data_IF_602724633495
#
_entry.id   IF_602724633495
#
_cell.length_a   1.000
_cell.length_b   1.000
_cell.length_c   1.000
_cell.angle_alpha   90.00
_cell.angle_beta   90.00
_cell.angle_gamma   90.00
#
_symmetry.space_group_name_H-M   'P 1'
#
loop_
_entity.id
_entity.type
_entity.pdbx_description
1 polymer ?
#
# COMPACT_ATOMS: atom_id res chain seq x y z
N UNK A 1 -15.51 -5.75 -24.25
CA UNK A 1 -15.97 -5.90 -23.04
C UNK A 1 -16.01 -6.77 -22.53
N UNK A 2 -17.12 -7.89 -22.97
CA UNK A 2 -17.25 -9.32 -22.63
C UNK A 2 -16.40 -9.97 -22.18
N UNK A 3 -15.19 -9.76 -22.76
CA UNK A 3 -14.02 -10.71 -22.47
C UNK A 3 -13.22 -10.68 -21.48
N UNK A 4 -12.97 -8.73 -21.37
CA UNK A 4 -12.13 -8.30 -20.51
C UNK A 4 -12.79 -8.61 -18.63
N UNK A 5 -14.19 -9.15 -18.61
CA UNK A 5 -14.96 -9.22 -17.65
C UNK A 5 -15.21 -10.49 -17.22
N UNK A 6 -14.87 -11.45 -18.44
CA UNK A 6 -14.43 -12.84 -17.75
C UNK A 6 -13.32 -13.02 -17.30
N UNK A 7 -12.06 -12.30 -17.75
CA UNK A 7 -10.66 -12.25 -17.10
C UNK A 7 -10.62 -11.75 -15.79
N UNK A 8 -11.66 -10.46 -15.33
CA UNK A 8 -11.41 -9.74 -14.02
C UNK A 8 -12.26 -10.96 -13.13
N UNK A 9 -13.73 -11.75 -13.44
CA UNK A 9 -14.50 -12.60 -12.81
C UNK A 9 -12.95 -13.47 -12.37
N UNK A 10 -12.41 -14.08 -13.60
CA UNK A 10 -11.76 -15.43 -13.04
C UNK A 10 -10.17 -14.86 -12.07
N UNK A 11 -9.67 -13.62 -12.00
CA UNK A 11 -8.78 -13.02 -10.90
C UNK A 11 -9.74 -13.09 -10.00
N UNK A 12 -10.67 -11.97 -9.52
CA UNK A 12 -11.53 -12.50 -8.47
C UNK A 12 -11.88 -13.60 -7.83
N UNK A 13 -12.28 -14.42 -8.60
CA UNK A 13 -12.65 -16.24 -7.93
C UNK A 13 -11.44 -16.69 -7.52
N UNK A 14 -10.23 -15.88 -7.66
CA UNK A 14 -8.86 -16.84 -7.26
C UNK A 14 -8.93 -16.11 -5.81
N UNK A 15 -9.12 -15.18 -5.47
CA UNK A 15 -8.80 -14.63 -4.14
C UNK A 15 -10.29 -14.91 -3.32
N UNK A 16 -11.17 -14.96 -3.59
CA UNK A 16 -12.51 -15.10 -3.10
C UNK A 16 -12.48 -16.76 -2.92
N UNK A 17 -12.63 -17.17 -1.51
CA UNK A 17 -12.60 -18.53 -0.71
C UNK A 17 -13.81 -19.31 -1.14
N UNK A 18 -13.73 -21.09 -1.14
CA UNK A 18 -14.66 -21.68 -2.10
C UNK A 18 -15.68 -21.40 -0.86
N UNK A 19 -16.49 -21.25 -1.30
CA UNK A 19 -18.45 -21.32 -1.06
C UNK A 19 -18.77 -19.56 -1.20
N UNK A 20 -18.47 -18.47 -1.74
CA UNK A 20 -18.69 -17.34 -1.44
C UNK A 20 -20.28 -17.18 -2.94
N UNK A 21 -20.65 -15.83 -2.18
CA UNK A 21 -22.45 -15.97 -2.86
C UNK A 21 -21.38 -15.09 -3.91
N UNK A 22 -22.18 -16.03 -5.67
CA UNK A 22 -22.01 -15.09 -6.83
C UNK A 22 -22.28 -13.79 -6.76
N UNK A 23 -20.93 -13.21 -7.15
CA UNK A 23 -20.40 -11.72 -7.52
C UNK A 23 -21.72 -11.10 -8.41
N UNK A 24 -21.76 -10.10 -7.73
CA UNK A 24 -22.51 -8.82 -8.23
C UNK A 24 -21.88 -7.97 -9.45
N UNK A 25 -22.56 -7.53 -10.92
CA UNK A 25 -21.83 -6.87 -11.90
C UNK A 25 -22.75 -5.87 -12.34
N UNK A 26 -22.05 -4.76 -11.34
CA UNK A 26 -22.99 -3.52 -11.64
C UNK A 26 -22.35 -2.59 -12.70
N UNK A 27 -23.53 -2.28 -13.64
CA UNK A 27 -23.12 -1.59 -15.01
C UNK A 27 -23.50 -0.05 -14.37
N UNK A 28 -22.25 0.82 -14.63
CA UNK A 28 -22.33 2.01 -14.49
C UNK A 28 -21.61 2.47 -15.56
N UNK A 29 -22.00 4.06 -15.94
CA UNK A 29 -22.05 4.97 -17.21
C UNK A 29 -22.37 4.81 -18.11
N UNK A 30 -22.71 5.75 -18.92
CA UNK A 30 -23.55 6.53 -20.00
C UNK A 30 -23.81 5.42 -21.17
N UNK A 31 -22.44 4.12 -21.42
CA UNK A 31 -23.06 3.11 -22.30
C UNK A 31 -23.97 2.10 -21.57
N UNK A 32 -23.73 2.07 -20.03
CA UNK A 32 -24.81 1.14 -19.38
C UNK A 32 -26.44 1.15 -19.27
N UNK A 33 -26.68 2.78 -20.77
CA UNK A 33 -28.10 2.61 -20.97
C UNK A 33 -28.24 2.14 -22.02
N UNK A 34 -27.39 1.11 -22.61
CA UNK A 34 -27.64 0.47 -24.06
C UNK A 34 -28.15 -0.65 -23.25
N UNK A 35 -29.84 -0.89 -24.35
CA UNK A 35 -30.37 -2.33 -23.60
C UNK A 35 -29.21 -3.57 -24.60
N UNK A 36 -28.94 -3.15 -25.46
CA UNK A 36 -28.13 -4.18 -25.90
C UNK A 36 -26.94 -4.75 -25.20
N UNK A 37 -25.81 -3.55 -24.49
CA UNK A 37 -25.29 -4.27 -23.58
C UNK A 37 -25.69 -4.94 -22.82
N UNK A 38 -27.05 -4.11 -22.25
CA UNK A 38 -27.25 -4.92 -20.77
C UNK A 38 -28.11 -6.54 -21.20
N UNK A 39 -28.29 -6.36 -21.85
CA UNK A 39 -28.73 -7.99 -22.45
C UNK A 39 -27.63 -9.09 -23.11
N UNK A 40 -26.79 -8.81 -23.43
CA UNK A 40 -25.26 -9.31 -23.65
C UNK A 40 -24.52 -9.70 -22.49
N UNK A 41 -24.82 -8.49 -21.54
CA UNK A 41 -24.23 -8.77 -20.04
C UNK A 41 -24.91 -10.20 -19.61
N UNK A 42 -26.07 -9.81 -19.38
CA UNK A 42 -27.18 -10.81 -19.19
C UNK A 42 -26.80 -12.07 -19.77
N UNK A 43 -26.85 -12.32 -20.88
CA UNK A 43 -26.46 -13.17 -21.38
C UNK A 43 -25.46 -14.17 -21.29
N UNK A 44 -24.62 -13.55 -20.86
CA UNK A 44 -23.24 -14.06 -20.70
C UNK A 44 -22.84 -14.70 -19.70
N UNK A 45 -23.59 -13.83 -18.14
CA UNK A 45 -22.54 -13.99 -17.14
C UNK A 45 -24.03 -14.05 -16.01
N UNK A 46 -25.72 -13.69 -16.92
CA UNK A 46 -26.47 -13.69 -15.64
C UNK A 46 -26.85 -15.12 -15.00
N UNK A 47 -26.78 -16.13 -15.42
CA UNK A 47 -26.96 -17.73 -14.77
C UNK A 47 -25.69 -17.72 -13.52
N UNK A 48 -24.96 -17.16 -13.75
CA UNK A 48 -23.40 -16.98 -13.05
C UNK A 48 -23.48 -16.06 -11.58
N UNK A 49 -23.82 -15.06 -11.88
CA UNK A 49 -23.77 -13.46 -11.22
C UNK A 49 -24.75 -12.73 -11.36
N UNK A 50 -25.04 -11.58 -10.49
CA UNK A 50 -26.15 -11.33 -10.26
C UNK A 50 -25.79 -9.87 -11.43
N UNK A 51 -26.70 -9.26 -12.49
CA UNK A 51 -26.27 -8.04 -12.48
C UNK A 51 -27.38 -6.96 -12.62
N UNK A 52 -26.38 -5.89 -11.95
CA UNK A 52 -27.30 -4.38 -11.17
C UNK A 52 -27.09 -3.39 -12.55
N UNK A 53 -27.80 -2.78 -12.79
CA UNK A 53 -27.81 -1.99 -13.36
C UNK A 53 -29.08 -0.94 -12.73
N UNK A 54 -28.08 0.47 -11.76
CA UNK A 54 -28.77 2.05 -11.51
C UNK A 54 -29.35 2.19 -12.43
N UNK A 55 -30.57 2.84 -11.53
CA UNK A 55 -31.43 3.80 -12.54
C UNK A 55 -31.18 4.95 -12.96
N UNK A 56 -30.05 5.92 -12.66
CA UNK A 56 -29.31 6.17 -13.88
C UNK A 56 -27.86 6.04 -13.83
N UNK A 57 -27.31 5.08 -14.34
CA UNK A 57 -26.22 4.55 -14.56
C UNK A 57 -25.23 6.07 -15.11
N UNK A 58 -25.48 6.60 -15.38
CA UNK A 58 -24.24 8.31 -16.34
C UNK A 58 -23.95 8.83 -15.02
N UNK A 59 -25.28 8.67 -13.73
CA UNK A 59 -24.69 9.31 -12.58
C UNK A 59 -23.98 8.78 -11.54
N UNK A 60 -24.51 7.23 -11.45
CA UNK A 60 -24.60 6.33 -9.83
C UNK A 60 -22.82 6.89 -9.51
N UNK A 61 -21.41 6.69 -10.68
CA UNK A 61 -20.37 7.07 -10.05
C UNK A 61 -20.32 8.47 -9.11
N UNK A 62 -21.07 9.49 -9.63
CA UNK A 62 -20.73 10.98 -9.34
C UNK A 62 -21.72 10.76 -7.77
N UNK A 63 -23.00 10.18 -7.85
CA UNK A 63 -23.69 10.37 -6.36
C UNK A 63 -23.23 9.53 -5.72
N UNK A 64 -22.68 8.19 -6.02
CA UNK A 64 -21.44 7.25 -5.36
C UNK A 64 -20.42 7.79 -4.48
N UNK A 65 -19.65 9.25 -5.19
CA UNK A 65 -19.19 9.97 -4.49
C UNK A 65 -19.52 10.55 -3.58
N UNK A 66 -20.81 12.03 -3.99
CA UNK A 66 -21.17 12.56 -3.12
C UNK A 66 -21.48 12.34 -1.73
N UNK A 67 -22.06 10.73 -1.96
CA UNK A 67 -22.93 9.74 -0.30
C UNK A 67 -21.07 9.59 0.10
N UNK A 68 -20.29 9.16 -0.50
CA UNK A 68 -18.92 8.91 0.10
C UNK A 68 -18.04 10.51 0.73
N UNK A 69 -18.69 11.49 0.40
CA UNK A 69 -17.75 12.32 1.14
C UNK A 69 -18.80 12.83 2.11
N UNK A 70 -20.29 12.54 2.04
CA UNK A 70 -20.91 12.61 3.62
C UNK A 70 -20.41 11.84 4.28
N UNK A 71 -20.35 10.03 4.75
CA UNK A 71 -19.80 9.21 5.13
C UNK A 71 -18.85 8.49 4.58
N UNK A 72 -17.41 8.90 4.75
CA UNK A 72 -16.27 8.05 4.39
C UNK A 72 -15.98 7.03 5.00
N UNK A 73 -16.30 6.96 6.41
CA UNK A 73 -16.25 5.69 7.06
C UNK A 73 -16.67 4.87 6.81
N UNK A 74 -18.10 4.67 5.65
CA UNK A 74 -18.63 3.57 5.07
C UNK A 74 -17.39 2.25 4.53
N UNK A 75 -16.77 2.48 3.98
CA UNK A 75 -15.59 1.79 3.57
C UNK A 75 -14.17 1.21 4.71
N UNK A 76 -14.75 0.05 5.27
CA UNK A 76 -13.99 -0.53 6.52
C UNK A 76 -12.40 -0.98 5.59
N UNK A 77 -12.93 -1.87 4.73
CA UNK A 77 -11.05 -1.95 3.66
C UNK A 77 -10.73 -1.49 2.41
N UNK A 78 -9.54 -1.58 2.28
CA UNK A 78 -9.44 -1.48 0.50
C UNK A 78 -8.39 -2.74 0.05
N UNK A 79 -8.47 -3.32 -0.95
CA UNK A 79 -7.42 -3.90 -1.68
C UNK A 79 -6.03 -3.20 -2.38
N UNK A 80 -4.96 -3.38 -1.40
CA UNK A 80 -3.79 -2.80 -2.27
C UNK A 80 -3.19 -2.87 -3.35
N UNK A 81 -3.47 -1.95 -4.12
CA UNK A 81 -3.17 -1.98 -5.64
C UNK A 81 -1.55 -1.95 -5.65
N UNK A 82 -0.66 -1.74 -4.94
CA UNK A 82 0.77 -2.02 -4.73
C UNK A 82 0.94 -2.78 -3.95
N UNK A 83 2.56 -3.47 -3.71
CA UNK A 83 2.94 -3.23 -1.94
C UNK A 83 3.54 -2.12 -1.75
N UNK A 84 3.32 -1.35 -0.53
CA UNK A 84 3.87 -0.44 -0.10
C UNK A 84 4.90 -0.86 1.29
N UNK A 85 6.04 0.10 1.21
CA UNK A 85 6.69 0.35 2.23
C UNK A 85 8.08 1.58 2.23
N UNK A 86 9.09 1.13 2.94
CA UNK A 86 10.23 1.68 2.38
C UNK A 86 11.68 1.44 2.88
N UNK A 87 12.30 2.14 2.29
CA UNK A 87 13.87 1.66 2.70
C UNK A 87 14.45 1.30 3.35
N UNK A 88 14.72 0.56 3.91
CA UNK A 88 15.37 0.17 5.36
C UNK A 88 16.84 -1.02 5.22
N UNK A 89 17.40 -0.77 6.07
CA UNK A 89 18.48 -1.51 6.70
C UNK A 89 18.27 -2.75 7.31
N UNK A 90 18.29 -4.14 7.11
CA UNK A 90 18.17 -5.61 7.65
C UNK A 90 19.18 -6.20 7.67
N UNK A 91 19.13 -7.30 8.40
CA UNK A 91 19.95 -8.12 8.80
C UNK A 91 20.48 -8.57 7.47
N UNK A 92 22.43 -8.94 6.66
CA UNK A 92 22.91 -9.39 6.14
C UNK A 92 22.43 -11.00 5.83
N UNK A 93 21.36 -11.27 4.78
CA UNK A 93 21.19 -13.05 4.65
C UNK A 93 22.65 -13.22 3.76
N UNK A 94 23.52 -14.25 3.67
CA UNK A 94 24.46 -14.72 3.40
C UNK A 94 23.37 -15.55 2.18
N UNK A 95 24.28 -15.65 0.89
CA UNK A 95 23.86 -16.19 0.06
C UNK A 95 22.65 -15.76 -1.12
N UNK A 96 22.37 -14.73 -0.43
CA UNK A 96 21.09 -14.10 -0.79
C UNK A 96 21.19 -12.61 -0.98
N UNK A 97 21.81 -11.98 0.00
CA UNK A 97 22.19 -10.92 -0.67
C UNK A 97 23.55 -10.36 -0.97
N UNK A 98 22.96 -9.06 -2.07
CA UNK A 98 24.41 -8.87 -2.87
C UNK A 98 25.43 -8.00 -1.93
N UNK A 99 26.65 -8.54 -1.80
CA UNK A 99 27.52 -8.02 -0.97
C UNK A 99 28.19 -6.60 -1.37
N UNK A 100 27.55 -6.28 -2.50
CA UNK A 100 27.65 -4.75 -2.25
C UNK A 100 26.51 -3.87 -1.86
N UNK A 101 25.73 -4.59 -1.16
CA UNK A 101 24.99 -3.94 -0.15
C UNK A 101 25.31 -4.04 1.27
N UNK A 102 26.06 -4.87 1.42
CA UNK A 102 26.71 -5.46 2.78
C UNK A 102 27.33 -4.12 3.44
N UNK A 103 26.88 -3.78 5.03
CA UNK A 103 27.79 -3.12 5.42
C UNK A 103 27.47 -3.43 6.73
N UNK A 104 28.90 -2.79 7.55
CA UNK A 104 28.85 -3.46 8.80
C UNK A 104 28.50 -1.90 9.65
N UNK A 105 27.61 -2.39 10.90
CA UNK A 105 27.16 -0.87 11.51
C UNK A 105 28.20 -0.55 12.70
N UNK A 106 28.19 0.85 13.49
CA UNK A 106 29.41 0.81 14.88
C UNK A 106 28.97 -0.36 15.75
N UNK A 107 27.62 -0.77 15.79
CA UNK A 107 27.79 -1.88 16.74
C UNK A 107 28.36 -3.49 16.41
N UNK A 108 28.65 -3.53 15.28
CA UNK A 108 29.18 -4.73 14.53
C UNK A 108 28.76 -5.33 13.94
N UNK A 109 26.99 -5.19 13.76
CA UNK A 109 25.76 -6.04 13.33
C UNK A 109 26.29 -5.85 11.59
N UNK A 110 26.23 -6.76 10.99
CA UNK A 110 26.38 -7.14 9.53
C UNK A 110 24.65 -6.91 8.99
N UNK A 111 24.59 -6.10 8.34
CA UNK A 111 22.96 -5.66 7.70
C UNK A 111 23.50 -5.32 6.03
N UNK A 112 22.01 -5.14 5.66
CA UNK A 112 21.89 -5.36 3.80
C UNK A 112 21.39 -4.08 3.68
N UNK A 113 21.82 -2.66 3.15
CA UNK A 113 21.33 -1.54 2.83
C UNK A 113 20.54 -1.58 1.91
N UNK A 114 19.47 -0.46 1.60
CA UNK A 114 18.14 -0.67 0.41
C UNK A 114 16.99 -1.75 0.15
N UNK A 115 17.10 -2.21 1.57
CA UNK A 115 16.02 -3.39 1.75
C UNK A 115 14.86 -2.92 1.08
N UNK A 116 13.57 -3.75 0.90
CA UNK A 116 12.34 -3.15 1.00
C UNK A 116 12.21 -3.71 2.15
N UNK A 117 11.68 -2.61 3.10
CA UNK A 117 10.92 -3.07 4.06
C UNK A 117 9.11 -2.84 4.05
N UNK A 118 8.74 -3.98 3.96
CA UNK A 118 6.97 -4.44 3.51
C UNK A 118 6.27 -3.63 4.75
N UNK A 119 4.94 -2.72 4.48
CA UNK A 119 4.11 -2.52 4.92
C UNK A 119 2.97 -3.02 4.93
N UNK A 120 2.61 -3.32 3.87
CA UNK A 120 1.42 -3.75 2.85
C UNK A 120 1.87 -4.54 2.15
N UNK A 121 0.90 -5.71 1.64
CA UNK A 121 1.37 -6.53 0.17
C UNK A 121 0.44 -6.14 -0.53
N UNK A 122 0.57 -6.02 -2.17
CA UNK A 122 -0.06 -6.22 -3.30
C UNK A 122 -1.73 -7.25 -3.01
N UNK A 123 -2.45 -7.08 -3.09
CA UNK A 123 -3.76 -7.65 -2.93
C UNK A 123 -4.04 -7.91 -1.56
N UNK A 124 -2.77 -7.38 -0.28
CA UNK A 124 -3.59 -7.41 0.66
C UNK A 124 -4.90 -6.56 1.11
N UNK A 125 -5.98 -6.46 2.08
CA UNK A 125 -7.74 -6.42 2.37
C UNK A 125 -6.56 -5.16 3.62
N UNK A 126 -6.87 -3.96 3.42
CA UNK A 126 -5.80 -2.85 4.50
C UNK A 126 -7.52 -2.63 5.29
N UNK A 127 -7.51 -2.47 6.38
CA UNK A 127 -8.36 -1.46 6.92
C UNK A 127 -8.03 0.08 7.30
N UNK A 128 -9.57 0.74 6.86
CA UNK A 128 -8.75 2.40 6.62
C UNK A 128 -8.76 2.66 8.25
N UNK A 129 -7.81 3.23 8.15
CA UNK A 129 -7.11 3.79 9.39
C UNK A 129 -6.41 2.85 10.54
N UNK A 130 -6.20 1.69 10.10
CA UNK A 130 -5.53 0.73 10.67
C UNK A 130 -3.82 1.22 10.88
N UNK A 131 -2.99 1.80 11.59
CA UNK A 131 -2.01 1.59 11.90
C UNK A 131 -1.01 0.80 11.87
N UNK A 132 -0.13 0.51 11.02
CA UNK A 132 0.72 -0.35 11.19
C UNK A 132 2.43 -0.06 11.53
N UNK A 133 2.81 -0.23 13.06
CA UNK A 133 3.94 0.69 13.16
C UNK A 133 5.07 -0.02 13.14
N UNK A 134 6.03 0.42 12.53
CA UNK A 134 7.51 -0.22 12.58
C UNK A 134 8.66 0.75 13.34
N UNK A 135 9.91 0.00 13.50
CA UNK A 135 10.70 0.47 14.62
C UNK A 135 11.96 0.26 14.34
N UNK A 136 12.51 1.82 13.74
CA UNK A 136 13.63 1.55 13.18
C UNK A 136 15.06 2.45 14.17
N UNK A 137 15.97 2.29 13.46
CA UNK A 137 17.30 2.71 14.46
C UNK A 137 18.25 3.39 13.20
N UNK A 138 19.18 4.44 13.83
CA UNK A 138 20.48 4.80 12.93
C UNK A 138 21.26 3.46 12.68
N UNK A 139 21.70 3.75 11.61
CA UNK A 139 22.87 2.99 11.05
C UNK A 139 24.29 3.12 11.36
N UNK A 140 24.45 4.65 11.95
CA UNK A 140 25.87 5.21 12.23
C UNK A 140 25.55 6.23 13.64
N UNK A 141 26.80 5.73 14.65
CA UNK A 141 26.72 6.54 15.82
C UNK A 141 26.84 8.33 16.08
N UNK A 142 27.05 8.77 14.53
CA UNK A 142 27.40 9.96 14.44
C UNK A 142 26.38 10.49 13.16
N UNK A 143 24.99 9.59 13.07
CA UNK A 143 24.27 10.24 12.06
C UNK A 143 22.56 11.15 12.97
N UNK A 144 23.04 11.88 12.25
CA UNK A 144 22.38 13.23 13.13
C UNK A 144 20.94 13.68 12.16
N UNK A 145 20.96 12.68 10.97
CA UNK A 145 19.58 12.66 10.42
C UNK A 145 19.10 11.21 9.78
N UNK A 146 18.17 11.41 9.74
CA UNK A 146 17.33 10.11 8.84
C UNK A 146 16.65 10.26 7.99
N UNK A 147 16.48 9.55 6.60
CA UNK A 147 15.67 9.75 5.62
C UNK A 147 15.24 8.78 5.37
N UNK A 148 13.81 9.02 6.19
CA UNK A 148 12.26 7.86 5.28
C UNK A 148 11.78 8.14 4.48
N UNK A 149 12.34 7.35 3.08
CA UNK A 149 12.11 6.93 1.72
C UNK A 149 11.05 5.96 1.84
N UNK A 150 10.11 6.78 0.94
CA UNK A 150 8.97 5.39 0.86
C UNK A 150 9.03 5.26 -0.43
N UNK A 151 8.07 3.70 -0.57
CA UNK A 151 7.88 2.82 -2.40
C UNK A 151 6.75 2.33 -2.03
N UNK A 152 6.68 2.09 -3.16
CA UNK A 152 5.66 1.48 -4.32
C UNK A 152 5.89 0.49 -4.92
N UNK A 153 5.79 -1.26 -5.15
CA UNK A 153 6.03 -2.23 -5.61
C UNK A 153 4.69 -2.73 -6.69
N UNK A 154 5.06 -3.35 -7.95
CA UNK A 154 3.68 -4.00 -8.50
C UNK A 154 4.14 -5.35 -7.94
N UNK A 155 5.59 -6.14 -7.37
CA UNK A 155 5.71 -6.88 -7.03
C UNK A 155 5.00 -7.07 -5.82
N UNK A 156 4.62 -8.61 -5.22
CA UNK A 156 4.10 -8.55 -3.97
C UNK A 156 5.01 -8.68 -3.06
N UNK A 157 6.22 -9.20 -3.50
CA UNK A 157 7.37 -9.12 -2.25
C UNK A 157 8.74 -8.76 -2.30
N UNK A 158 8.97 -7.69 -2.80
CA UNK A 158 10.22 -6.83 -3.43
C UNK A 158 11.25 -6.78 -1.98
N UNK A 159 12.56 -7.23 -3.17
CA UNK A 159 13.67 -7.61 -1.79
C UNK A 159 14.15 -6.13 -1.56
N UNK A 160 14.79 -5.65 -2.81
CA UNK A 160 15.40 -4.14 -3.19
C UNK A 160 14.29 -3.17 -3.16
N UNK A 161 14.62 -2.03 -2.70
CA UNK A 161 13.39 -0.77 -3.19
C UNK A 161 13.83 -0.08 -4.88
N UNK A 162 15.35 -0.79 -5.62
CA UNK A 162 15.24 -0.63 -6.70
C UNK A 162 15.58 -1.62 -7.28
N UNK A 163 14.44 -2.40 -7.38
CA UNK A 163 14.20 -3.65 -8.52
C UNK A 163 13.39 -3.19 -9.11
N UNK A 164 12.73 -3.88 -10.36
CA UNK A 164 12.24 -3.77 -11.48
C UNK A 164 10.49 -3.25 -10.79
N UNK A 165 10.18 -2.44 -11.22
CA UNK A 165 8.35 -1.84 -10.53
C UNK A 165 8.77 -1.89 -8.97
N UNK A 166 9.31 -1.30 -8.49
CA UNK A 166 9.84 -0.37 -7.69
C UNK A 166 9.70 1.16 -7.53
N UNK A 167 9.04 2.00 -6.93
CA UNK A 167 9.42 3.84 -7.56
C UNK A 167 9.49 4.19 -5.71
N UNK A 168 9.90 5.30 -5.87
CA UNK A 168 9.95 6.22 -4.72
C UNK A 168 8.60 7.45 -4.74
N UNK A 169 7.79 7.16 -3.41
CA UNK A 169 6.58 7.62 -3.44
C UNK A 169 6.12 8.89 -3.08
N UNK A 170 7.37 9.11 -1.69
CA UNK A 170 7.64 10.16 -0.95
C UNK A 170 8.91 10.02 -0.18
N UNK A 171 9.08 11.23 0.58
CA UNK A 171 10.74 11.47 1.56
C UNK A 171 10.18 12.21 2.63
N UNK A 172 10.72 11.72 4.10
CA UNK A 172 10.60 12.36 5.24
C UNK A 172 12.01 12.22 5.58
N UNK A 173 12.56 13.55 6.08
CA UNK A 173 13.44 13.56 7.01
C UNK A 173 13.09 13.85 8.59
N UNK A 174 13.83 13.05 9.31
CA UNK A 174 13.74 12.91 10.85
C UNK A 174 15.06 14.02 11.33
N UNK A 175 15.35 14.69 12.19
CA UNK A 175 16.56 15.31 12.90
C UNK A 175 16.46 14.40 14.16
N UNK A 176 17.67 13.86 13.95
CA UNK A 176 18.11 12.71 15.13
C UNK A 176 19.85 13.18 16.31
N UNK A 177 19.52 14.77 16.08
CA UNK A 177 20.76 15.10 16.67
C UNK A 177 20.51 15.38 18.28
N UNK A 178 19.76 15.33 18.57
CA UNK A 178 19.32 15.28 20.02
C UNK A 178 19.58 13.94 21.22
N UNK A 179 20.08 12.80 19.90
CA UNK A 179 20.37 11.80 20.27
C UNK A 179 21.95 10.93 19.85
N UNK A 180 22.42 11.64 19.32
CA UNK A 180 23.56 11.57 18.89
C UNK A 180 24.68 11.14 19.83
N UNK A 181 25.44 10.24 19.49
CA UNK A 181 26.52 9.36 20.72
C UNK A 181 25.90 8.71 21.58
N UNK A 182 24.55 8.26 21.52
CA UNK A 182 23.86 7.33 22.66
C UNK A 182 24.04 6.09 21.47
N UNK A 183 23.84 4.73 22.12
CA UNK A 183 24.10 3.80 21.21
C UNK A 183 22.82 3.75 20.36
N UNK A 184 22.94 3.02 19.46
CA UNK A 184 21.77 2.87 17.98
C UNK A 184 20.47 2.17 18.54
N UNK A 185 20.53 1.44 18.90
CA UNK A 185 19.43 0.72 19.59
C UNK A 185 18.55 1.67 20.67
N UNK A 186 19.04 2.51 21.44
CA UNK A 186 18.84 3.67 22.05
C UNK A 186 18.10 4.35 21.24
N UNK A 187 18.37 4.47 20.08
CA UNK A 187 17.94 5.66 19.26
C UNK A 187 16.84 5.42 18.27
N UNK A 188 15.66 4.79 18.70
CA UNK A 188 14.81 3.95 17.75
C UNK A 188 13.67 5.52 17.34
N UNK A 189 13.33 5.06 16.26
CA UNK A 189 12.44 5.80 15.23
C UNK A 189 10.99 5.05 14.78
N UNK A 190 9.93 5.36 15.54
CA UNK A 190 8.73 4.60 14.92
C UNK A 190 8.25 5.44 14.14
N UNK A 191 7.80 4.48 13.03
CA UNK A 191 7.07 5.13 11.35
C UNK A 191 5.84 4.36 12.05
N UNK A 192 4.77 5.13 11.97
CA UNK A 192 3.08 4.63 11.67
C UNK A 192 2.87 4.69 10.54
N UNK A 193 2.26 3.57 9.96
CA UNK A 193 1.37 3.67 8.31
C UNK A 193 0.10 3.27 8.54
N UNK A 194 -0.79 4.68 7.91
CA UNK A 194 -1.74 4.57 7.75
C UNK A 194 -2.06 4.50 6.30
N UNK A 195 -3.70 3.47 5.96
CA UNK A 195 -4.07 3.41 4.67
C UNK A 195 -4.77 3.60 5.19
N UNK A 196 -5.15 5.57 4.84
CA UNK A 196 -6.75 6.14 4.52
C UNK A 196 -7.75 5.54 3.37
N UNK A 197 -8.77 6.27 2.97
CA UNK A 197 -9.40 5.86 1.73
C UNK A 197 -8.70 6.44 0.58
N UNK A 198 -7.84 7.26 0.67
CA UNK A 198 -7.46 7.59 -0.54
C UNK A 198 -6.22 7.86 -0.70
N UNK A 199 -4.93 7.59 0.39
CA UNK A 199 -3.95 8.23 0.48
C UNK A 199 -3.29 7.36 1.87
N UNK A 200 -2.18 7.05 1.66
CA UNK A 200 -1.17 6.43 2.42
C UNK A 200 -0.73 7.64 3.41
N UNK A 201 -0.66 7.80 4.41
CA UNK A 201 -0.12 8.33 5.64
C UNK A 201 0.72 7.77 6.50
N UNK A 202 2.20 8.36 6.21
CA UNK A 202 3.09 7.96 7.39
C UNK A 202 3.82 9.01 8.33
N UNK A 203 3.50 8.91 10.03
CA UNK A 203 4.06 9.27 10.62
C UNK A 203 5.17 8.89 11.04
N UNK A 204 5.95 9.57 11.59
CA UNK A 204 7.68 9.48 12.25
C UNK A 204 7.02 10.23 13.19
N UNK A 205 7.77 9.31 14.89
CA UNK A 205 8.01 9.93 16.14
C UNK A 205 9.55 9.56 16.10
N UNK A 206 9.86 10.01 17.24
CA UNK A 206 10.78 9.95 17.98
C UNK A 206 10.61 10.31 19.10
N UNK A 207 10.77 9.38 20.23
CA UNK A 207 10.70 8.83 21.28
C UNK A 207 11.16 9.58 22.19
N UNK A 208 12.37 9.75 21.85
CA UNK A 208 13.41 10.77 22.74
C UNK A 208 13.31 12.18 22.70
N UNK A 209 13.52 12.37 21.67
CA UNK A 209 12.80 13.86 21.67
C UNK A 209 11.20 14.27 21.88
N UNK A 210 10.07 13.85 21.44
CA UNK A 210 8.70 13.70 21.42
C UNK A 210 8.56 14.06 20.11
N UNK A 211 9.21 14.50 19.46
CA UNK A 211 9.04 15.36 18.02
C UNK A 211 8.54 14.00 16.94
N UNK A 212 7.65 14.95 16.08
CA UNK A 212 6.59 14.53 15.07
C UNK A 212 6.63 15.23 13.99
N UNK A 213 7.19 14.20 12.66
CA UNK A 213 7.02 14.39 11.14
C UNK A 213 5.68 13.68 10.77
N UNK A 214 5.42 14.18 9.87
CA UNK A 214 4.62 13.33 8.41
C UNK A 214 4.21 13.54 7.18
N UNK A 215 4.40 12.50 6.82
CA UNK A 215 3.86 13.02 5.05
C UNK A 215 2.77 11.85 4.70
N UNK A 216 1.54 12.69 3.81
CA UNK A 216 0.76 12.00 3.20
C UNK A 216 1.06 11.95 2.01
N UNK A 217 1.22 10.76 0.87
CA UNK A 217 1.21 10.24 -0.63
C UNK A 217 -0.39 9.91 -1.08
N UNK A 218 -0.44 10.03 -1.66
CA UNK A 218 -2.05 9.49 -2.71
C UNK A 218 -1.57 8.89 -4.01
N UNK A 219 -2.27 7.51 -3.45
CA UNK A 219 -2.04 6.13 -4.13
C UNK A 219 -1.90 6.51 -5.12
N UNK A 220 -2.18 7.52 -6.23
CA UNK A 220 -2.75 7.36 -7.38
C UNK A 220 -2.02 8.55 -8.10
N UNK A 221 -1.16 8.95 -7.23
CA UNK A 221 -0.11 10.47 -8.16
C UNK A 221 0.99 9.20 -8.79
N UNK A 222 0.99 10.17 -10.39
CA UNK A 222 1.88 9.34 -11.18
C UNK A 222 2.55 10.64 -11.88
#
# INVERSE_FOLDING_TARGET
ILDKVAEQLATIGRTSGAGAEPETLVLVGGFARSPWLCERMRARFGERHRILVPPDPALAVLEGAVHFAYRPDVFVSRQAKYTYGFETAKPFEEGVDSTMRMYRDDEGDLLCVGRFGVAVRRMDSVRVNDAHPFRIVPVREDQDELDVRLYRSAKADPRYVDEDGSEEIGRLTVDLSGTVGRPLRERPIMLLFYFGAAELRVEVFDPATGGTSRVSVDFDRV
#
